data_IF_954650036022
#
_entry.id   IF_954650036022
#
_cell.length_a   1.000
_cell.length_b   1.000
_cell.length_c   1.000
_cell.angle_alpha   90.00
_cell.angle_beta   90.00
_cell.angle_gamma   90.00
#
_symmetry.space_group_name_H-M   'P 1'
#
loop_
_entity.id
_entity.type
_entity.pdbx_description
1 polymer ?
#
# COMPACT_ATOMS: atom_id res chain seq x y z
N UNK A 1 27.05 2.47 -2.37
CA UNK A 1 26.90 3.73 -2.05
C UNK A 1 26.04 4.58 -3.32
N UNK A 2 26.20 3.96 -4.55
CA UNK A 2 25.30 5.03 -5.37
C UNK A 2 23.76 4.62 -5.60
N UNK A 3 23.56 3.35 -5.21
CA UNK A 3 21.92 2.91 -4.69
C UNK A 3 21.49 3.59 -4.04
N UNK A 4 22.26 3.82 -2.96
CA UNK A 4 21.67 4.40 -1.28
C UNK A 4 21.58 6.00 -1.56
N UNK A 5 22.59 6.91 -2.42
CA UNK A 5 22.84 8.23 -2.69
C UNK A 5 21.55 8.58 -3.51
N UNK A 6 21.24 7.58 -4.50
CA UNK A 6 20.16 7.67 -5.24
C UNK A 6 18.79 7.47 -4.70
N UNK A 7 18.33 6.76 -3.28
CA UNK A 7 17.32 6.95 -3.02
C UNK A 7 17.33 8.43 -2.26
N UNK A 8 18.44 8.88 -1.57
CA UNK A 8 17.93 9.90 -0.35
C UNK A 8 17.79 10.59 -1.82
N UNK A 9 18.07 11.30 -3.04
CA UNK A 9 18.34 12.23 -3.92
C UNK A 9 16.27 12.19 -4.05
N UNK A 10 16.63 10.89 -4.62
CA UNK A 10 14.79 10.24 -5.06
C UNK A 10 13.53 11.08 -3.91
N UNK A 11 14.08 10.44 -2.67
CA UNK A 11 13.17 10.65 -1.33
C UNK A 11 12.88 12.38 -1.41
N UNK A 12 14.43 13.10 -1.26
CA UNK A 12 14.19 14.37 -1.56
C UNK A 12 13.34 14.96 -2.35
N UNK A 13 13.28 14.72 -3.62
CA UNK A 13 12.45 15.41 -5.02
C UNK A 13 10.63 14.82 -4.61
N UNK A 14 10.39 13.77 -3.40
CA UNK A 14 8.84 13.49 -3.59
C UNK A 14 9.11 13.52 -2.48
N UNK A 15 9.10 14.30 -1.31
CA UNK A 15 8.92 14.82 -0.06
C UNK A 15 8.93 13.49 0.99
N UNK A 16 9.91 12.27 0.40
CA UNK A 16 9.51 11.03 1.80
C UNK A 16 10.01 10.83 2.74
N UNK A 17 9.65 10.88 3.60
CA UNK A 17 10.67 10.63 4.84
C UNK A 17 10.60 8.86 5.64
N UNK A 18 10.69 7.98 4.66
CA UNK A 18 10.60 6.78 4.87
C UNK A 18 11.61 6.41 5.46
N UNK A 19 12.00 5.44 6.71
CA UNK A 19 13.09 4.92 7.45
C UNK A 19 13.20 3.50 6.71
N UNK A 20 14.67 3.44 6.14
CA UNK A 20 14.64 2.13 5.54
C UNK A 20 15.72 1.86 5.79
N UNK A 21 16.21 0.05 6.49
CA UNK A 21 17.44 -0.38 6.58
C UNK A 21 18.61 -0.19 5.07
N UNK A 22 19.71 0.49 5.71
CA UNK A 22 20.76 0.53 3.96
C UNK A 22 21.36 -0.37 3.63
N UNK A 23 20.95 -1.58 3.93
CA UNK A 23 21.38 -2.95 3.49
C UNK A 23 21.11 -2.89 1.85
N UNK A 24 21.87 -3.46 1.18
CA UNK A 24 21.60 -3.61 -0.47
C UNK A 24 20.28 -4.37 -0.81
N UNK A 25 19.98 -5.20 -0.22
CA UNK A 25 18.78 -5.95 0.08
C UNK A 25 17.20 -5.24 -0.03
N UNK A 26 17.95 -4.58 1.58
CA UNK A 26 16.36 -3.35 1.55
C UNK A 26 16.14 -2.24 0.61
N UNK A 27 17.32 -1.74 0.16
CA UNK A 27 17.64 -0.49 -0.70
C UNK A 27 16.81 -1.25 -1.84
N UNK A 28 17.21 -2.29 -2.96
CA UNK A 28 16.03 -3.17 -3.52
C UNK A 28 14.82 -3.22 -3.80
N UNK A 29 14.51 -3.69 -2.19
CA UNK A 29 12.92 -3.72 -1.87
C UNK A 29 12.55 -2.11 -1.92
N UNK A 30 12.99 -1.18 -1.06
CA UNK A 30 12.30 0.32 -1.06
C UNK A 30 12.40 0.71 -2.56
N UNK A 31 12.92 0.51 -3.39
CA UNK A 31 13.27 0.89 -4.79
C UNK A 31 11.64 0.29 -5.57
N UNK A 32 11.96 -1.12 -5.54
CA UNK A 32 10.33 -1.80 -5.86
C UNK A 32 9.62 -1.45 -4.75
N UNK A 33 9.40 -1.05 -4.07
CA UNK A 33 8.18 -0.80 -2.96
C UNK A 33 7.56 1.10 -3.76
N UNK A 34 8.35 1.81 -3.98
CA UNK A 34 8.52 2.86 -4.49
C UNK A 34 7.97 3.11 -6.32
N UNK A 35 8.42 2.04 -6.82
CA UNK A 35 8.10 2.38 -8.00
C UNK A 35 6.59 2.22 -8.69
N UNK A 36 6.56 3.29 -10.10
CA UNK A 36 5.60 4.20 -10.21
C UNK A 36 4.52 2.70 -10.52
N UNK A 37 4.50 1.64 -10.93
CA UNK A 37 3.64 0.63 -11.15
C UNK A 37 3.24 0.00 -9.85
N UNK A 38 3.67 0.25 -9.08
CA UNK A 38 3.30 -0.35 -7.47
C UNK A 38 2.02 0.55 -6.79
N UNK A 39 2.69 2.18 -7.44
CA UNK A 39 1.86 3.20 -7.08
C UNK A 39 0.75 3.58 -7.66
N UNK A 40 0.71 3.05 -9.05
CA UNK A 40 -0.67 3.07 -9.98
C UNK A 40 -1.51 2.06 -9.70
N UNK A 41 -1.03 0.75 -8.62
CA UNK A 41 -1.34 0.02 -9.05
C UNK A 41 -2.15 -0.56 -7.69
N UNK A 42 -1.64 0.24 -6.29
CA UNK A 42 -2.25 0.67 -5.46
C UNK A 42 -4.03 1.68 -5.69
N UNK A 43 -3.57 2.69 -6.44
CA UNK A 43 -4.29 3.74 -6.45
C UNK A 43 -5.23 3.03 -7.74
N UNK A 44 -5.35 2.21 -8.68
CA UNK A 44 -6.45 1.61 -9.17
C UNK A 44 -7.36 0.84 -8.33
N UNK A 45 -6.35 -0.14 -7.01
CA UNK A 45 -7.37 -0.75 -6.30
C UNK A 45 -8.22 0.14 -5.15
N UNK A 46 -7.55 1.27 -4.72
CA UNK A 46 -8.61 2.33 -4.25
C UNK A 46 -9.88 2.80 -4.53
N UNK A 47 -9.54 3.26 -5.93
CA UNK A 47 -10.44 3.71 -7.23
C UNK A 47 -11.61 2.68 -7.26
N UNK A 48 -11.06 0.88 -7.31
CA UNK A 48 -12.17 -0.12 -7.26
C UNK A 48 -12.79 0.01 -6.09
N UNK A 49 -12.35 0.01 -4.91
CA UNK A 49 -12.84 -0.67 -3.73
C UNK A 49 -14.10 0.77 -3.39
N UNK A 50 -13.56 1.76 -3.33
CA UNK A 50 -14.39 2.97 -3.33
C UNK A 50 -15.91 2.88 -4.03
N UNK A 51 -15.05 2.71 -5.23
CA UNK A 51 -16.43 2.58 -6.86
C UNK A 51 -17.51 1.80 -6.32
N UNK A 52 -17.07 0.33 -5.52
CA UNK A 52 -18.25 -0.36 -4.99
C UNK A 52 -19.70 -0.27 -4.14
N UNK A 53 -19.23 1.02 -3.45
CA UNK A 53 -20.11 2.06 -2.95
C UNK A 53 -21.37 2.25 -4.14
N UNK A 54 -21.26 2.46 -5.75
CA UNK A 54 -22.34 2.18 -6.56
C UNK A 54 -23.07 1.09 -6.67
N UNK A 55 -22.05 -0.34 -6.35
CA UNK A 55 -23.09 -1.30 -6.54
C UNK A 55 -23.59 -2.05 -5.46
N UNK A 56 -23.47 -1.50 -4.46
CA UNK A 56 -23.79 -2.01 -2.81
C UNK A 56 -24.96 -1.12 -2.19
N UNK A 57 -25.57 -1.53 -1.21
CA UNK A 57 -26.93 -0.87 -0.97
C UNK A 57 -26.61 0.45 -0.10
N UNK A 58 -26.74 0.92 -0.26
CA UNK A 58 -27.80 1.85 -1.10
C UNK A 58 -27.53 2.11 -2.87
N UNK A 59 -27.81 0.90 -3.69
CA UNK A 59 -26.88 0.75 -5.03
C UNK A 59 -27.41 1.87 -6.17
N UNK A 60 -26.67 2.31 -6.93
CA UNK A 60 -27.29 2.78 -8.14
C UNK A 60 -27.23 1.48 -9.10
N UNK A 61 -26.29 0.58 -9.30
CA UNK A 61 -26.44 -0.45 -10.14
C UNK A 61 -26.20 -1.74 -9.45
N UNK A 62 -27.29 -2.29 -9.27
CA UNK A 62 -27.24 -3.71 -8.44
C UNK A 62 -26.06 -4.49 -8.97
N UNK A 63 -24.98 -4.97 -8.45
CA UNK A 63 -24.34 -6.24 -8.53
C UNK A 63 -25.05 -7.25 -7.74
N UNK A 64 -24.73 -8.86 -8.05
CA UNK A 64 -25.17 -10.06 -7.06
C UNK A 64 -23.54 -9.39 -6.39
N UNK A 65 -23.86 -9.80 -4.61
CA UNK A 65 -23.32 -9.76 -3.58
C UNK A 65 -22.18 -10.35 -3.65
N UNK A 66 -22.00 -11.59 -3.83
CA UNK A 66 -20.66 -12.49 -4.31
C UNK A 66 -19.78 -11.84 -5.12
N UNK A 67 -19.75 -10.83 -6.20
CA UNK A 67 -19.48 -10.24 -6.98
C UNK A 67 -18.78 -8.97 -6.54
N UNK A 68 -19.42 -8.51 -5.57
CA UNK A 68 -18.94 -7.09 -5.17
C UNK A 68 -18.05 -7.58 -4.05
N UNK A 69 -18.65 -8.47 -3.26
CA UNK A 69 -17.34 -9.42 -1.98
C UNK A 69 -15.93 -9.67 -2.47
N UNK A 70 -16.56 -10.40 -3.49
CA UNK A 70 -15.00 -10.97 -3.98
C UNK A 70 -14.02 -9.50 -4.59
N UNK A 71 -14.57 -8.54 -5.32
CA UNK A 71 -14.00 -7.51 -5.76
C UNK A 71 -13.43 -6.72 -4.39
N UNK A 72 -13.89 -6.66 -3.24
CA UNK A 72 -13.68 -6.38 -1.73
C UNK A 72 -12.73 -6.75 -1.36
N UNK A 73 -12.50 -8.22 -1.41
CA UNK A 73 -11.64 -9.49 -0.49
C UNK A 73 -10.45 -8.92 -1.36
N UNK A 74 -10.02 -9.12 -2.97
CA UNK A 74 -8.83 -9.01 -3.79
C UNK A 74 -8.57 -7.14 -3.20
N UNK A 75 -9.45 -6.29 -3.20
CA UNK A 75 -9.01 -4.79 -3.00
C UNK A 75 -8.08 -5.34 -1.64
N UNK A 76 -8.74 -5.34 -0.41
CA UNK A 76 -8.49 -5.64 1.14
C UNK A 76 -6.88 -6.80 0.59
N UNK A 77 -6.75 -8.07 -0.40
CA UNK A 77 -5.72 -8.41 0.23
C UNK A 77 -4.75 -7.94 -0.77
N UNK A 78 -4.87 -6.74 -1.46
CA UNK A 78 -4.19 -5.47 -2.36
C UNK A 78 -3.34 -4.79 -1.30
N UNK A 79 -4.57 -4.23 -0.44
CA UNK A 79 -4.06 -3.41 0.60
C UNK A 79 -3.54 -4.12 1.56
N UNK A 80 -4.00 -5.24 2.17
CA UNK A 80 -2.31 -6.17 3.11
C UNK A 80 -1.28 -6.36 2.51
N UNK A 81 -1.17 -7.02 0.92
CA UNK A 81 0.35 -6.81 0.52
C UNK A 81 1.09 -5.96 0.49
N UNK A 82 0.86 -4.86 0.47
CA UNK A 82 0.97 -3.44 0.42
C UNK A 82 2.03 -3.12 1.57
N UNK A 83 1.00 -3.32 2.44
CA UNK A 83 1.18 -3.34 4.00
C UNK A 83 2.24 -3.82 4.65
N UNK A 84 2.25 -4.97 4.12
CA UNK A 84 3.15 -6.37 4.63
C UNK A 84 4.70 -5.95 3.57
N UNK A 85 4.73 -5.86 2.41
CA UNK A 85 5.78 -5.08 1.57
C UNK A 85 6.56 -4.31 2.38
N UNK A 86 5.78 -3.21 3.22
CA UNK A 86 6.20 -2.16 4.14
C UNK A 86 6.61 -2.23 4.58
N UNK A 87 6.29 -3.18 5.61
CA UNK A 87 6.34 -3.93 7.43
C UNK A 87 7.63 -4.61 7.08
N UNK A 88 8.24 -5.33 5.45
CA UNK A 88 9.83 -5.17 5.07
C UNK A 88 10.71 -4.24 4.35
N UNK A 89 10.30 -3.21 4.51
CA UNK A 89 11.02 -2.39 3.94
C UNK A 89 11.35 -1.33 5.13
N UNK A 90 10.76 -0.93 6.32
CA UNK A 90 11.00 -0.18 7.22
C UNK A 90 11.24 -1.10 8.18
N UNK A 91 12.29 -0.83 9.36
CA UNK A 91 12.31 -1.25 10.62
C UNK A 91 11.15 -1.81 11.98
N UNK A 92 11.14 -2.84 11.91
CA UNK A 92 10.18 -3.53 12.82
C UNK A 92 9.50 -2.55 13.63
N UNK A 93 10.00 -1.75 14.75
CA UNK A 93 10.10 -0.60 15.35
C UNK A 93 9.42 0.14 15.46
N UNK A 94 10.00 1.02 14.07
CA UNK A 94 9.20 2.18 13.63
C UNK A 94 8.19 1.62 12.88
N UNK A 95 7.55 0.76 12.28
CA UNK A 95 6.68 0.45 11.60
C UNK A 95 5.13 0.58 12.58
N UNK A 96 5.75 -0.14 13.63
CA UNK A 96 4.27 -0.42 14.62
C UNK A 96 4.44 0.72 15.30
N UNK A 97 5.11 1.92 15.47
CA UNK A 97 4.71 2.99 15.92
C UNK A 97 3.84 4.33 15.09
N UNK A 98 4.07 3.66 13.71
CA UNK A 98 3.47 4.73 12.81
C UNK A 98 1.61 4.04 12.70
N UNK A 99 1.18 5.27 13.16
CA UNK A 99 -0.79 5.25 13.42
C UNK A 99 -1.40 5.42 12.00
N UNK A 100 -0.65 5.41 10.89
CA UNK A 100 -0.93 5.39 9.90
C UNK A 100 -1.51 3.34 9.35
N UNK A 101 0.15 2.93 9.96
CA UNK A 101 0.00 1.52 9.54
C UNK A 101 -0.87 0.79 10.38
N UNK A 102 -1.01 1.13 11.59
CA UNK A 102 -2.19 0.60 12.69
C UNK A 102 -3.45 0.73 12.05
N UNK A 103 -3.67 2.05 11.89
CA UNK A 103 -5.18 2.57 11.29
C UNK A 103 -5.42 1.35 10.14
N UNK A 104 -4.46 1.14 8.70
CA UNK A 104 -5.09 0.67 7.92
C UNK A 104 -5.29 -0.74 8.05
N UNK A 105 -4.16 -1.23 8.92
CA UNK A 105 -4.44 -2.61 9.94
C UNK A 105 -5.42 -2.92 10.20
N UNK A 106 -6.17 -1.92 10.50
CA UNK A 106 -7.37 -2.50 11.83
C UNK A 106 -9.02 -2.38 10.63
N UNK A 107 -8.49 -1.46 10.26
CA UNK A 107 -9.56 -1.09 8.74
C UNK A 107 -9.41 -2.53 7.47
N UNK A 108 -8.55 -3.04 7.62
CA UNK A 108 -8.60 -4.45 6.96
C UNK A 108 -9.12 -5.99 7.51
N UNK A 109 -8.83 -5.49 9.05
CA UNK A 109 -9.29 -6.77 10.05
C UNK A 109 -10.34 -6.61 10.21
N UNK A 110 -11.34 -5.21 10.22
CA UNK A 110 -12.64 -5.14 11.04
C UNK A 110 -13.37 -5.00 9.97
#
# INVERSE_FOLDING_TARGET
DLLLAAAYVSDAQYNRNVPFETSPRAIRLYYFYNHWTMQVAIYFFICVDLSLALFEVPALFPLPFLATSIAEVLCLTAFFGRLVHFAKVTPQMVFWKDTKNICIMVTIVV
#
